data_IF_933533018858
#
_entry.id   IF_933533018858
#
_cell.length_a   1.000
_cell.length_b   1.000
_cell.length_c   1.000
_cell.angle_alpha   90.00
_cell.angle_beta   90.00
_cell.angle_gamma   90.00
#
_symmetry.space_group_name_H-M   'P 1'
#
loop_
_entity.id
_entity.type
_entity.pdbx_description
1 polymer ?
#
# COMPACT_ATOMS: atom_id res chain seq x y z
N UNK A 1 5.96 -9.58 5.64
CA UNK A 1 6.48 -10.35 6.68
C UNK A 1 7.06 -9.10 7.54
N UNK A 2 7.55 -8.04 7.30
CA UNK A 2 8.31 -6.92 8.21
C UNK A 2 7.61 -6.41 9.50
N UNK A 3 6.40 -6.05 8.75
CA UNK A 3 5.14 -5.43 9.85
C UNK A 3 4.69 -6.31 10.90
N UNK A 4 4.78 -7.47 10.20
CA UNK A 4 4.13 -8.49 10.83
C UNK A 4 5.15 -8.82 12.37
N UNK A 5 6.54 -8.97 11.49
CA UNK A 5 7.80 -9.27 12.51
C UNK A 5 7.95 -7.59 13.46
N UNK A 6 7.62 -6.30 13.18
CA UNK A 6 7.88 -5.64 13.94
C UNK A 6 6.42 -5.77 14.92
N UNK A 7 5.36 -5.98 14.97
CA UNK A 7 4.00 -6.17 15.72
C UNK A 7 4.46 -7.56 16.60
N UNK A 8 5.86 -8.25 16.39
CA UNK A 8 6.03 -9.37 17.24
C UNK A 8 4.80 -10.75 16.84
N UNK A 9 4.46 -10.66 15.55
CA UNK A 9 3.78 -11.65 15.17
C UNK A 9 4.75 -12.97 14.16
N UNK A 10 4.68 -13.49 14.39
CA UNK A 10 5.61 -15.04 14.06
C UNK A 10 4.42 -15.65 12.77
N UNK A 11 4.46 -15.92 11.80
CA UNK A 11 3.76 -16.33 10.72
C UNK A 11 3.75 -17.68 10.40
N UNK A 12 4.88 -19.00 10.89
CA UNK A 12 4.98 -20.22 10.87
C UNK A 12 5.12 -20.53 9.66
N UNK A 13 3.69 -19.90 8.56
CA UNK A 13 3.77 -20.59 7.36
C UNK A 13 3.61 -19.56 6.28
N UNK A 14 4.69 -18.82 5.89
CA UNK A 14 4.59 -18.03 5.13
C UNK A 14 4.80 -18.51 3.18
N UNK A 15 3.84 -18.68 2.42
CA UNK A 15 3.80 -18.78 1.21
C UNK A 15 2.95 -18.39 0.27
N UNK A 16 3.25 -18.40 -0.63
CA UNK A 16 2.59 -17.92 -2.10
C UNK A 16 1.00 -17.96 -2.27
N UNK A 17 0.10 -19.11 -1.33
CA UNK A 17 -1.28 -19.35 -1.28
C UNK A 17 -1.40 -18.23 -0.31
N UNK A 18 -0.72 -18.48 0.74
CA UNK A 18 -1.10 -18.02 2.03
C UNK A 18 -1.05 -15.94 1.84
N UNK A 19 -0.71 -15.34 1.14
CA UNK A 19 -0.43 -14.08 0.87
C UNK A 19 -1.37 -13.74 -0.14
N UNK A 20 -2.19 -13.02 -0.44
CA UNK A 20 -3.14 -12.05 -1.15
C UNK A 20 -2.49 -10.99 -2.01
N UNK A 21 -2.57 -10.85 -2.95
CA UNK A 21 -1.97 -8.97 -3.36
C UNK A 21 -3.40 -8.53 -4.25
N UNK A 22 -3.57 -7.58 -3.31
CA UNK A 22 -4.82 -6.20 -4.15
C UNK A 22 -4.08 -5.14 -4.90
N UNK A 23 -4.29 -4.72 -5.51
CA UNK A 23 -4.42 -3.37 -5.99
C UNK A 23 -4.56 -2.26 -5.52
N UNK A 24 -3.94 -1.36 -4.59
CA UNK A 24 -4.49 -0.20 -4.22
C UNK A 24 -2.86 1.01 -4.57
N UNK A 25 -3.97 2.23 -5.25
CA UNK A 25 -3.16 2.97 -5.33
C UNK A 25 -1.97 3.06 -6.09
N UNK A 26 -2.21 1.96 -7.36
CA UNK A 26 -1.24 1.74 -8.15
C UNK A 26 0.00 0.45 -7.56
N UNK A 27 -0.12 0.64 -6.25
CA UNK A 27 0.87 -0.68 -5.78
C UNK A 27 0.24 -1.56 -5.09
N UNK A 28 0.92 -3.08 -5.06
CA UNK A 28 -0.05 -4.17 -4.38
C UNK A 28 0.34 -3.97 -2.98
N UNK A 29 -0.78 -4.79 -2.54
CA UNK A 29 -1.25 -4.33 -1.10
C UNK A 29 -1.39 -5.92 -0.77
N UNK A 30 -0.44 -6.63 -0.04
CA UNK A 30 -0.21 -7.80 0.55
C UNK A 30 -1.03 -8.03 1.43
N UNK A 31 -2.17 -9.40 1.84
CA UNK A 31 -2.85 -9.73 3.11
C UNK A 31 -2.62 -11.20 3.50
N UNK A 32 -2.22 -11.33 4.53
CA UNK A 32 -2.13 -12.88 5.25
C UNK A 32 -4.15 -13.07 5.56
N UNK A 33 -3.95 -14.39 4.77
CA UNK A 33 -5.34 -15.27 4.19
C UNK A 33 -5.40 -16.33 5.42
N UNK A 34 -4.16 -16.98 5.65
CA UNK A 34 -4.31 -17.96 6.60
C UNK A 34 -2.86 -17.42 8.17
N UNK A 35 -3.95 -17.59 9.32
CA UNK A 35 -2.66 -17.21 10.40
C UNK A 35 -3.35 -18.68 11.52
N UNK A 36 -3.38 -19.35 10.93
CA UNK A 36 -3.55 -20.47 11.99
C UNK A 36 -2.45 -21.05 12.42
N UNK A 37 -1.08 -21.19 11.57
CA UNK A 37 -0.20 -21.22 12.45
C UNK A 37 0.69 -20.33 13.12
N UNK A 38 0.29 -18.94 13.09
CA UNK A 38 1.05 -17.65 13.44
C UNK A 38 0.92 -17.84 15.10
N UNK A 39 2.00 -17.39 15.51
CA UNK A 39 2.28 -17.03 17.11
C UNK A 39 2.13 -15.35 17.43
N UNK A 40 1.73 -15.19 18.25
CA UNK A 40 1.74 -13.37 18.52
C UNK A 40 2.49 -13.32 20.27
N UNK A 41 3.77 -12.61 19.80
CA UNK A 41 5.03 -12.42 20.90
C UNK A 41 5.24 -11.40 21.38
N UNK A 42 5.43 -10.64 22.33
CA UNK A 42 5.63 -8.89 22.96
C UNK A 42 6.81 -8.80 21.60
N UNK A 43 7.78 -9.59 21.62
CA UNK A 43 8.80 -9.23 20.44
C UNK A 43 9.30 -10.39 19.93
N UNK A 44 9.64 -10.67 18.63
CA UNK A 44 10.20 -11.81 17.85
C UNK A 44 11.68 -11.70 18.12
N UNK A 45 12.03 -12.92 18.36
CA UNK A 45 13.93 -12.81 18.39
C UNK A 45 14.36 -13.07 16.94
N UNK A 46 15.59 -12.40 16.62
CA UNK A 46 16.42 -12.76 15.75
C UNK A 46 16.20 -14.31 14.91
N UNK A 47 16.21 -15.46 16.24
CA UNK A 47 15.97 -16.61 15.52
C UNK A 47 14.79 -17.12 15.21
N UNK A 48 13.59 -16.84 15.63
CA UNK A 48 12.20 -16.18 15.21
C UNK A 48 12.31 -15.65 13.94
N UNK A 49 12.70 -14.68 13.67
CA UNK A 49 12.55 -14.00 12.70
C UNK A 49 13.51 -14.67 11.55
N UNK A 50 14.47 -14.94 11.87
CA UNK A 50 15.25 -15.97 10.75
C UNK A 50 15.14 -17.24 10.29
N UNK A 51 14.21 -18.33 11.15
CA UNK A 51 13.25 -19.18 10.37
C UNK A 51 12.43 -19.21 10.16
N UNK A 52 11.14 -17.81 10.21
CA UNK A 52 10.31 -17.60 9.64
C UNK A 52 10.25 -16.79 7.86
N UNK A 53 11.97 -16.67 7.78
CA UNK A 53 12.42 -16.09 6.59
C UNK A 53 12.39 -17.18 5.97
N UNK A 54 13.28 -18.44 6.59
CA UNK A 54 13.60 -20.06 5.88
C UNK A 54 12.75 -20.78 5.25
N UNK A 55 11.39 -20.72 6.32
CA UNK A 55 9.66 -21.08 5.60
C UNK A 55 9.50 -20.71 4.62
N UNK A 56 9.44 -18.72 4.47
CA UNK A 56 9.35 -18.19 3.07
C UNK A 56 10.00 -18.57 2.13
N UNK A 57 11.28 -18.49 2.25
CA UNK A 57 12.39 -19.31 1.30
C UNK A 57 11.69 -20.54 0.41
N UNK A 58 11.88 -21.67 1.46
CA UNK A 58 11.70 -22.88 1.47
C UNK A 58 10.01 -22.91 0.24
N UNK A 59 9.09 -22.40 0.66
CA UNK A 59 7.87 -22.53 0.71
C UNK A 59 7.88 -21.94 -0.93
N UNK A 60 8.16 -20.02 -0.97
CA UNK A 60 8.01 -19.90 -2.52
C UNK A 60 8.89 -20.52 -3.49
N UNK A 61 10.46 -21.11 -3.07
CA UNK A 61 10.55 -21.90 -4.28
C UNK A 61 9.73 -23.02 -4.67
N UNK A 62 9.48 -23.96 -3.52
CA UNK A 62 8.50 -24.70 -4.14
C UNK A 62 7.21 -24.74 -4.84
N UNK A 63 6.80 -23.54 -4.12
CA UNK A 63 5.27 -22.76 -5.39
C UNK A 63 5.50 -22.74 -6.94
N UNK A 64 6.71 -22.06 -6.56
CA UNK A 64 7.10 -21.53 -8.35
C UNK A 64 7.75 -22.25 -8.71
N UNK A 65 8.14 -23.75 -8.66
CA UNK A 65 8.72 -24.77 -9.25
C UNK A 65 7.17 -25.45 -9.54
N UNK A 66 6.60 -26.03 -8.58
CA UNK A 66 5.11 -26.22 -9.12
C UNK A 66 4.48 -25.80 -10.05
N UNK A 67 4.49 -24.20 -10.09
CA UNK A 67 3.82 -23.28 -11.23
C UNK A 67 4.62 -23.17 -12.29
N UNK A 68 6.22 -23.38 -12.66
CA UNK A 68 6.83 -23.67 -13.52
C UNK A 68 6.38 -25.59 -14.56
N UNK A 69 6.02 -26.23 -13.49
CA UNK A 69 6.03 -27.60 -13.87
C UNK A 69 4.40 -27.85 -14.67
N UNK A 70 3.50 -26.86 -14.37
CA UNK A 70 1.72 -26.93 -14.42
C UNK A 70 2.06 -25.91 -15.91
N UNK A 71 2.28 -24.22 -15.57
CA UNK A 71 1.99 -23.76 -16.58
C UNK A 71 3.23 -22.74 -17.32
N UNK A 72 4.46 -23.45 -17.13
CA UNK A 72 5.58 -22.69 -17.26
C UNK A 72 6.15 -21.07 -16.99
N UNK A 73 6.85 -20.59 -16.16
CA UNK A 73 7.55 -19.76 -15.94
C UNK A 73 7.99 -18.83 -16.79
N UNK A 74 8.20 -17.14 -16.64
CA UNK A 74 8.56 -16.26 -17.64
C UNK A 74 10.25 -16.47 -17.42
N UNK A 75 10.34 -16.50 -18.76
CA UNK A 75 12.32 -16.92 -18.82
C UNK A 75 13.28 -16.03 -18.09
N UNK A 76 12.75 -15.40 -17.89
CA UNK A 76 13.79 -14.40 -16.76
C UNK A 76 13.38 -14.09 -15.09
N UNK A 77 12.37 -15.56 -14.79
CA UNK A 77 12.28 -15.65 -13.14
C UNK A 77 12.54 -16.75 -12.79
N UNK A 78 13.33 -17.17 -12.18
CA UNK A 78 14.43 -17.82 -11.59
C UNK A 78 13.81 -18.23 -10.05
N UNK A 79 13.18 -19.11 -9.92
CA UNK A 79 12.49 -19.92 -8.35
C UNK A 79 13.19 -19.55 -7.06
N UNK A 80 14.66 -19.78 -6.91
CA UNK A 80 15.79 -19.54 -6.01
C UNK A 80 16.43 -18.07 -6.23
N UNK A 81 16.08 -17.35 -7.15
CA UNK A 81 16.95 -16.22 -7.09
C UNK A 81 15.35 -15.34 -6.55
N UNK A 82 14.18 -15.33 -7.12
CA UNK A 82 13.10 -14.98 -6.88
C UNK A 82 13.30 -14.93 -5.05
N UNK A 83 13.07 -16.17 -4.55
CA UNK A 83 13.14 -16.55 -2.92
C UNK A 83 14.12 -15.64 -2.25
N UNK A 84 15.47 -15.96 -2.82
CA UNK A 84 16.83 -15.07 -2.42
C UNK A 84 16.75 -13.90 -2.33
N UNK A 85 16.04 -12.88 -3.17
CA UNK A 85 15.51 -11.40 -2.88
C UNK A 85 15.04 -11.44 -2.13
N UNK A 86 13.49 -11.84 -2.38
CA UNK A 86 12.30 -12.02 -0.67
C UNK A 86 13.33 -11.62 0.91
N UNK A 87 14.32 -12.42 0.62
CA UNK A 87 14.60 -12.14 2.07
C UNK A 87 16.10 -11.40 2.08
N UNK A 88 16.63 -10.62 0.93
CA UNK A 88 17.54 -9.41 0.65
C UNK A 88 16.62 -8.51 0.92
N UNK A 89 15.48 -8.53 0.55
CA UNK A 89 14.32 -6.82 0.95
C UNK A 89 14.34 -7.04 1.56
N UNK A 90 13.59 -7.89 2.78
CA UNK A 90 13.53 -8.18 4.35
C UNK A 90 14.26 -7.97 4.97
N UNK A 91 15.59 -8.16 4.88
CA UNK A 91 16.88 -7.67 5.97
C UNK A 91 17.35 -6.54 5.25
N UNK A 92 17.34 -5.92 3.97
CA UNK A 92 17.46 -4.34 4.05
C UNK A 92 16.65 -3.42 4.39
N UNK A 93 15.32 -3.80 4.35
CA UNK A 93 13.79 -2.91 5.64
C UNK A 93 14.11 -3.33 6.66
N UNK A 94 14.16 -4.35 7.00
CA UNK A 94 14.59 -4.51 8.78
C UNK A 94 15.82 -3.93 9.48
N UNK A 95 16.80 -3.63 8.31
CA UNK A 95 18.03 -2.80 9.11
C UNK A 95 17.34 -1.65 8.71
N UNK A 96 17.10 -1.12 8.11
CA UNK A 96 16.56 0.61 7.63
C UNK A 96 15.67 0.90 9.15
N UNK A 97 14.49 0.08 9.21
CA UNK A 97 13.88 0.67 10.15
C UNK A 97 14.33 0.58 11.70
N UNK A 98 15.00 -0.30 12.10
CA UNK A 98 15.54 -0.69 13.48
C UNK A 98 16.69 -0.26 13.53
N UNK A 99 17.38 0.07 12.88
CA UNK A 99 18.58 1.02 12.93
C UNK A 99 18.78 2.24 13.50
N UNK A 100 19.36 2.39 15.01
CA UNK A 100 19.47 3.94 15.38
C UNK A 100 20.24 4.84 14.92
N UNK A 101 20.00 5.94 14.71
CA UNK A 101 20.59 6.90 14.05
C UNK A 101 20.69 7.96 14.64
N UNK A 102 21.80 8.90 15.39
CA UNK A 102 21.92 10.37 16.37
C UNK A 102 22.00 10.86 15.02
N UNK A 103 21.60 12.36 14.85
CA UNK A 103 21.70 13.53 13.96
C UNK A 103 21.81 14.38 15.29
N UNK A 104 22.84 15.31 14.88
CA UNK A 104 23.06 16.54 15.27
C UNK A 104 22.57 17.48 14.67
N UNK A 105 22.27 18.59 15.92
CA UNK A 105 21.46 19.76 15.88
C UNK A 105 21.19 20.43 14.44
N UNK A 106 22.65 20.43 13.65
CA UNK A 106 22.67 21.14 12.70
C UNK A 106 22.30 20.30 11.62
N UNK A 107 21.73 18.92 11.66
CA UNK A 107 22.03 18.08 10.66
C UNK A 107 20.19 17.71 10.25
N UNK A 108 19.68 18.44 10.76
CA UNK A 108 17.91 18.30 10.60
C UNK A 108 17.37 17.97 8.88
N UNK A 109 18.10 17.96 8.06
CA UNK A 109 18.13 17.13 6.64
C UNK A 109 18.24 16.27 6.65
N UNK A 110 18.91 15.59 6.90
CA UNK A 110 19.18 14.31 7.22
C UNK A 110 18.10 13.59 8.03
N UNK A 111 17.13 13.84 9.05
CA UNK A 111 16.07 13.65 9.27
C UNK A 111 15.04 13.70 8.58
N UNK A 112 14.75 14.22 7.90
CA UNK A 112 14.06 14.64 6.65
C UNK A 112 13.99 13.50 5.26
N UNK A 113 15.26 13.57 5.12
CA UNK A 113 15.57 12.61 4.05
C UNK A 113 15.51 11.29 4.67
N UNK A 114 16.00 10.58 5.54
CA UNK A 114 15.78 9.20 6.40
C UNK A 114 13.96 9.70 6.30
N UNK A 115 13.25 10.29 6.99
CA UNK A 115 11.75 10.57 6.67
C UNK A 115 11.12 10.00 5.74
N UNK A 116 11.53 10.81 4.59
CA UNK A 116 11.40 10.11 3.20
C UNK A 116 11.04 9.30 2.61
N UNK A 117 12.59 8.79 2.76
CA UNK A 117 13.24 7.46 2.95
C UNK A 117 11.88 6.60 3.35
N UNK A 118 11.70 6.34 4.81
CA UNK A 118 10.71 5.62 5.34
C UNK A 118 9.43 5.65 4.98
N UNK A 119 8.57 6.86 4.25
CA UNK A 119 7.72 7.04 3.89
C UNK A 119 7.21 6.38 2.49
N UNK A 120 8.56 6.48 1.41
CA UNK A 120 8.72 6.03 0.51
C UNK A 120 8.48 3.86 0.51
N UNK A 121 9.10 3.61 1.63
CA UNK A 121 9.06 2.04 1.65
C UNK A 121 7.76 1.96 2.68
N UNK A 122 6.54 3.01 2.02
CA UNK A 122 5.45 2.95 2.93
C UNK A 122 5.38 2.55 4.28
N UNK A 123 6.03 3.45 5.18
CA UNK A 123 5.81 3.40 6.75
C UNK A 123 5.67 5.09 6.75
N UNK A 124 4.79 5.58 7.59
CA UNK A 124 4.13 6.60 7.82
C UNK A 124 5.03 7.58 9.06
N UNK A 125 4.81 8.77 8.90
CA UNK A 125 5.91 9.60 9.96
C UNK A 125 5.20 9.31 11.62
N UNK A 126 3.78 9.28 11.54
CA UNK A 126 3.35 8.84 12.67
C UNK A 126 3.80 7.59 13.10
N UNK A 127 4.74 6.71 12.38
CA UNK A 127 5.09 4.94 13.01
C UNK A 127 6.65 5.48 13.23
N UNK A 128 7.07 6.71 13.82
CA UNK A 128 8.32 7.13 13.77
C UNK A 128 8.27 8.15 14.85
N UNK A 129 9.00 7.85 16.18
CA UNK A 129 9.55 9.08 17.27
C UNK A 129 11.09 9.41 16.92
N UNK A 130 10.65 10.86 17.07
CA UNK A 130 11.94 11.25 17.33
C UNK A 130 12.17 11.92 18.80
N UNK A 131 12.88 11.36 19.43
CA UNK A 131 13.41 11.77 20.77
C UNK A 131 14.72 13.01 20.77
N UNK A 132 14.05 13.98 21.19
CA UNK A 132 15.30 15.18 21.25
C UNK A 132 16.55 14.44 22.90
N UNK A 133 17.45 14.64 22.23
CA UNK A 133 18.80 14.09 23.61
C UNK A 133 19.35 16.07 24.09
N UNK A 134 20.60 16.03 24.32
CA UNK A 134 21.53 17.05 25.09
C UNK A 134 21.89 17.10 23.46
N UNK A 135 22.66 16.46 22.62
CA UNK A 135 23.29 16.28 21.56
C UNK A 135 22.89 16.11 20.61
N UNK A 136 21.55 16.48 20.29
CA UNK A 136 20.88 16.56 19.32
C UNK A 136 19.74 15.51 19.12
N UNK A 137 19.70 15.17 18.20
CA UNK A 137 18.32 14.25 17.84
C UNK A 137 18.17 12.53 17.61
N UNK A 138 17.74 11.72 18.97
CA UNK A 138 17.57 10.60 17.99
C UNK A 138 16.38 10.01 17.52
N UNK A 139 16.49 9.60 16.28
CA UNK A 139 15.73 8.80 15.61
C UNK A 139 15.64 7.24 16.21
N UNK A 140 14.56 7.46 17.00
CA UNK A 140 14.33 6.14 17.70
C UNK A 140 13.12 5.33 16.35
N UNK A 141 12.65 4.52 15.83
CA UNK A 141 11.54 3.85 15.55
C UNK A 141 11.32 3.07 16.79
N UNK A 142 9.78 3.62 16.83
CA UNK A 142 8.92 2.71 17.53
C UNK A 142 8.15 2.22 16.33
N UNK A 143 7.90 1.24 15.91
CA UNK A 143 7.26 0.72 14.85
C UNK A 143 5.67 0.29 15.68
N UNK A 144 5.33 1.41 15.70
CA UNK A 144 3.55 1.54 16.17
C UNK A 144 2.90 1.52 14.36
N UNK A 145 2.99 0.02 14.33
CA UNK A 145 2.23 -0.35 13.08
C UNK A 145 0.57 0.59 13.25
N UNK A 146 0.29 1.41 12.21
CA UNK A 146 -1.16 2.22 12.69
C UNK A 146 -1.91 0.71 12.38
N UNK A 147 -2.96 0.76 12.91
CA UNK A 147 -4.08 -0.35 12.83
C UNK A 147 -4.60 -0.44 11.54
N UNK A 148 -4.79 -1.53 10.77
CA UNK A 148 -5.09 -1.63 9.10
C UNK A 148 -6.82 -0.65 9.35
N UNK A 149 -6.29 0.09 8.22
CA UNK A 149 -7.71 0.93 8.09
C UNK A 149 -7.66 2.04 8.81
N UNK A 150 -6.40 2.60 9.47
CA UNK A 150 -6.41 3.61 10.07
C UNK A 150 -6.37 5.06 9.42
N UNK A 151 -5.87 5.18 8.11
CA UNK A 151 -5.74 6.11 6.67
C UNK A 151 -7.47 6.57 6.78
N UNK A 152 -7.67 5.33 6.19
CA UNK A 152 -9.48 5.19 5.41
C UNK A 152 -9.95 5.77 6.57
N UNK A 153 -10.15 4.81 7.70
CA UNK A 153 -10.98 5.73 8.97
C UNK A 153 -10.57 7.80 9.30
N UNK A 154 -9.37 7.45 9.04
CA UNK A 154 -8.68 9.21 9.38
C UNK A 154 -9.46 9.99 8.50
N UNK A 155 -9.27 9.44 6.51
CA UNK A 155 -10.11 10.21 6.00
C UNK A 155 -10.97 10.08 5.90
N UNK A 156 -12.24 9.17 6.21
CA UNK A 156 -13.33 9.48 6.10
C UNK A 156 -14.39 9.99 7.38
N UNK A 157 -13.37 10.17 8.64
CA UNK A 157 -13.91 11.32 9.47
C UNK A 157 -13.31 12.77 8.97
N UNK A 158 -12.46 12.95 8.42
CA UNK A 158 -12.17 14.59 8.28
C UNK A 158 -13.17 15.21 6.92
N UNK A 159 -13.20 13.96 5.96
CA UNK A 159 -13.35 14.37 4.91
C UNK A 159 -15.28 13.38 3.75
N UNK A 160 -15.24 13.02 4.92
CA UNK A 160 -16.33 12.05 4.58
C UNK A 160 -16.13 11.20 3.06
N UNK A 161 -14.76 10.62 2.67
CA UNK A 161 -14.55 10.04 1.40
C UNK A 161 -13.97 8.91 2.30
N UNK A 162 -14.53 7.52 1.30
CA UNK A 162 -14.29 6.56 1.47
C UNK A 162 -13.06 5.98 0.40
N UNK A 163 -12.01 5.90 0.85
CA UNK A 163 -11.33 5.21 -0.19
C UNK A 163 -9.82 3.84 0.69
N UNK A 164 -9.31 3.43 -0.62
CA UNK A 164 -8.79 2.46 -0.04
C UNK A 164 -7.51 2.82 1.02
N UNK A 165 -7.28 2.15 1.78
CA UNK A 165 -6.23 2.28 2.69
C UNK A 165 -4.81 3.54 2.17
N UNK A 166 -3.98 2.83 0.86
CA UNK A 166 -3.07 3.64 0.46
C UNK A 166 -3.84 5.27 -0.26
N UNK A 167 -4.93 4.60 -0.91
CA UNK A 167 -5.21 5.59 -1.51
C UNK A 167 -5.59 6.57 -0.13
N UNK A 168 -6.18 6.66 0.85
CA UNK A 168 -6.66 7.38 1.74
C UNK A 168 -5.02 8.09 2.58
N UNK A 169 -4.07 7.78 2.88
CA UNK A 169 -2.67 8.27 2.73
C UNK A 169 -2.41 9.12 1.99
N UNK A 170 -2.29 8.50 0.68
CA UNK A 170 -1.80 9.82 -0.04
C UNK A 170 -2.75 11.19 -0.31
N UNK A 171 -4.01 11.00 -0.19
CA UNK A 171 -4.78 11.85 0.26
C UNK A 171 -4.94 12.75 1.59
N UNK A 172 -4.57 12.02 2.20
CA UNK A 172 -4.27 12.80 3.36
C UNK A 172 -2.70 13.03 3.67
N UNK A 173 -2.00 12.84 3.08
CA UNK A 173 -0.60 14.18 2.58
C UNK A 173 -1.07 14.93 1.92
N UNK A 174 -1.45 14.86 1.25
CA UNK A 174 -2.04 16.05 -0.35
C UNK A 174 -2.94 17.05 0.53
N UNK A 175 -3.38 16.90 1.76
CA UNK A 175 -4.48 17.86 2.71
C UNK A 175 -3.32 18.19 3.26
N UNK A 176 -2.53 17.72 3.82
CA UNK A 176 -1.46 18.19 5.00
C UNK A 176 -0.63 19.39 4.30
N UNK A 177 -0.47 19.00 2.84
CA UNK A 177 0.57 20.12 1.96
C UNK A 177 -0.31 21.11 2.02
N UNK A 178 -1.57 21.01 1.18
CA UNK A 178 -2.88 21.51 0.85
C UNK A 178 -2.75 22.85 2.46
N UNK A 179 -3.13 22.20 3.51
CA UNK A 179 -2.77 22.84 4.54
C UNK A 179 -1.62 23.94 4.93
N UNK A 180 -0.28 23.15 4.94
CA UNK A 180 0.78 24.48 5.20
C UNK A 180 0.91 25.43 3.73
N UNK A 181 0.02 25.12 2.75
CA UNK A 181 0.10 26.13 1.84
C UNK A 181 -1.17 27.22 2.34
N UNK A 182 -2.21 27.09 3.03
CA UNK A 182 -3.37 28.02 3.72
C UNK A 182 -2.43 28.61 4.86
N UNK A 183 -1.59 27.54 5.86
CA UNK A 183 -1.30 28.54 7.20
C UNK A 183 -0.20 29.96 6.79
N UNK A 184 0.49 28.97 5.42
CA UNK A 184 1.62 30.36 4.92
C UNK A 184 0.43 31.36 4.14
N UNK A 185 -0.33 31.45 3.03
CA UNK A 185 -1.43 32.55 3.03
C UNK A 185 -1.89 33.10 3.99
N UNK A 186 -2.30 32.76 5.02
CA UNK A 186 -3.11 33.48 5.76
C UNK A 186 -2.29 33.75 7.16
N UNK A 187 -0.88 33.48 7.18
CA UNK A 187 0.09 33.68 8.01
C UNK A 187 -1.26 33.41 9.63
N UNK A 188 -1.83 31.84 9.92
CA UNK A 188 -1.67 31.58 10.96
C UNK A 188 -1.97 30.08 11.00
N UNK A 189 -1.98 29.08 11.97
CA UNK A 189 -2.25 27.66 12.42
C UNK A 189 -3.94 28.01 12.00
N UNK A 190 -3.92 26.39 10.70
CA UNK A 190 -4.98 26.12 10.25
C UNK A 190 -5.33 24.50 11.22
N UNK A 191 -6.49 24.29 11.52
CA UNK A 191 -6.72 23.02 12.02
C UNK A 191 -7.18 22.20 10.84
N UNK A 192 -6.65 20.63 10.69
CA UNK A 192 -6.64 19.50 10.18
C UNK A 192 -7.96 19.77 9.58
N UNK A 193 -9.21 19.50 10.02
CA UNK A 193 -10.71 19.50 9.46
C UNK A 193 -10.82 20.64 8.82
N UNK A 194 -10.80 21.94 9.12
CA UNK A 194 -10.99 22.60 8.25
C UNK A 194 -10.18 23.05 7.06
N UNK A 195 -9.02 22.29 6.72
CA UNK A 195 -7.84 22.12 6.24
C UNK A 195 -8.52 21.40 5.06
N UNK A 196 -9.03 20.00 5.27
CA UNK A 196 -9.77 19.16 5.19
C UNK A 196 -10.71 19.33 4.18
N UNK A 197 -12.19 20.05 4.83
CA UNK A 197 -13.26 20.25 4.49
C UNK A 197 -12.98 21.45 2.84
N UNK A 198 -11.76 22.58 3.07
CA UNK A 198 -11.25 23.46 2.22
C UNK A 198 -11.02 22.62 0.93
N UNK A 199 -10.10 21.29 1.19
CA UNK A 199 -9.50 20.76 0.28
C UNK A 199 -10.10 19.98 -0.77
N UNK A 200 -11.15 19.20 -0.17
CA UNK A 200 -12.46 18.75 -0.61
C UNK A 200 -13.02 19.44 -1.40
N UNK A 201 -13.53 20.31 -0.93
CA UNK A 201 -14.50 21.55 -1.64
C UNK A 201 -13.51 22.63 -2.99
N UNK A 202 -12.09 22.73 -2.80
CA UNK A 202 -11.64 23.40 -3.65
C UNK A 202 -10.69 22.00 -4.85
N UNK A 203 -10.02 21.25 -4.38
CA UNK A 203 -9.23 20.31 -4.72
C UNK A 203 -9.81 19.11 -5.64
N UNK A 204 -10.87 18.30 -4.61
CA UNK A 204 -11.29 16.85 -4.49
C UNK A 204 -11.95 17.06 -5.59
N UNK A 205 -13.15 17.66 -5.18
CA UNK A 205 -14.67 18.01 -5.85
C UNK A 205 -14.37 18.41 -7.48
N UNK A 206 -13.39 19.64 -7.39
CA UNK A 206 -13.42 19.95 -8.80
C UNK A 206 -12.76 18.79 -9.82
N UNK A 207 -11.29 18.71 -9.41
CA UNK A 207 -11.01 17.73 -9.96
C UNK A 207 -11.34 16.57 -10.86
N UNK A 208 -12.56 15.86 -9.60
CA UNK A 208 -13.20 14.32 -10.19
C UNK A 208 -14.43 15.25 -11.36
N UNK A 209 -14.83 16.55 -10.90
CA UNK A 209 -15.73 16.87 -11.82
C UNK A 209 -15.67 17.34 -12.91
N UNK A 210 -14.36 17.45 -13.00
CA UNK A 210 -13.70 17.87 -14.69
C UNK A 210 -12.96 16.92 -15.62
N UNK A 211 -13.31 15.45 -14.97
CA UNK A 211 -13.49 14.09 -15.51
C UNK A 211 -14.52 13.98 -16.56
N UNK A 212 -14.76 14.18 -17.75
CA UNK A 212 -16.25 13.56 -18.40
C UNK A 212 -16.77 12.11 -18.35
N UNK A 213 -18.03 12.50 -17.44
CA UNK A 213 -18.84 11.16 -16.47
C UNK A 213 -18.81 10.01 -17.36
N UNK A 214 -18.94 9.80 -18.59
CA UNK A 214 -18.98 8.46 -19.14
C UNK A 214 -17.59 7.94 -19.42
N UNK A 215 -16.31 8.74 -18.85
CA UNK A 215 -15.11 8.05 -18.88
C UNK A 215 -14.90 7.70 -17.42
N UNK A 216 -15.88 7.87 -16.24
CA UNK A 216 -15.55 7.99 -14.74
C UNK A 216 -16.43 6.74 -14.35
N UNK A 217 -17.30 6.52 -15.11
CA UNK A 217 -18.47 5.28 -14.95
C UNK A 217 -18.14 4.41 -14.05
N UNK A 218 -16.58 4.03 -14.19
CA UNK A 218 -16.05 2.41 -14.23
C UNK A 218 -15.21 2.72 -12.88
N UNK A 219 -15.16 3.76 -12.29
CA UNK A 219 -13.75 4.00 -11.41
C UNK A 219 -14.82 4.87 -10.18
N UNK A 220 -14.45 4.68 -9.00
CA UNK A 220 -14.43 4.96 -7.95
C UNK A 220 -13.77 6.54 -7.83
N UNK A 221 -14.66 7.78 -7.24
CA UNK A 221 -13.96 8.82 -7.39
C UNK A 221 -12.66 8.56 -6.53
N UNK A 222 -12.61 8.38 -5.46
CA UNK A 222 -11.19 8.15 -4.56
C UNK A 222 -10.17 7.79 -5.93
N UNK A 223 -10.66 6.61 -6.48
CA UNK A 223 -9.48 5.83 -7.13
C UNK A 223 -8.90 6.88 -8.42
N UNK A 224 -10.11 7.73 -9.05
CA UNK A 224 -9.35 8.81 -10.23
C UNK A 224 -8.69 9.63 -9.85
N UNK A 225 -9.30 10.90 -8.57
CA UNK A 225 -8.20 11.54 -8.18
C UNK A 225 -6.82 10.87 -7.69
N UNK A 226 -6.79 9.88 -7.06
CA UNK A 226 -5.79 9.08 -7.11
C UNK A 226 -4.69 9.03 -7.95
N UNK A 227 -5.20 8.38 -8.92
CA UNK A 227 -4.71 8.23 -10.45
C UNK A 227 -4.49 10.00 -11.39
N UNK A 228 -4.95 10.76 -10.49
CA UNK A 228 -4.55 12.10 -11.23
C UNK A 228 -3.38 12.65 -10.18
N UNK A 229 -3.08 12.17 -9.27
CA UNK A 229 -2.10 12.92 -8.54
C UNK A 229 -0.79 11.54 -8.75
N UNK A 230 -0.79 10.70 -8.92
CA UNK A 230 -0.05 10.00 -9.39
C UNK A 230 0.53 10.84 -10.88
N UNK A 231 -0.68 11.26 -12.11
CA UNK A 231 0.02 11.29 -13.21
C UNK A 231 0.84 12.46 -12.88
N UNK A 232 0.36 13.71 -12.13
CA UNK A 232 0.68 14.80 -11.80
C UNK A 232 2.27 14.73 -11.06
N UNK A 233 2.39 13.70 -10.19
CA UNK A 233 3.57 13.38 -9.53
C UNK A 233 5.01 12.95 -10.70
N UNK A 234 4.53 12.23 -11.80
CA UNK A 234 5.37 11.47 -12.75
C UNK A 234 5.66 13.11 -13.62
N UNK A 235 4.32 13.98 -14.28
CA UNK A 235 4.85 14.55 -14.60
C UNK A 235 5.58 15.97 -14.56
N UNK A 236 5.53 15.90 -12.48
CA UNK A 236 6.50 16.84 -12.24
C UNK A 236 7.84 16.08 -12.20
N UNK A 237 8.09 14.76 -12.06
CA UNK A 237 9.30 14.43 -12.09
C UNK A 237 10.27 14.61 -13.29
N UNK A 238 9.29 14.22 -14.46
CA UNK A 238 10.15 15.01 -15.74
C UNK A 238 10.16 16.84 -16.10
N UNK A 239 9.25 16.93 -15.42
CA UNK A 239 9.58 18.29 -15.52
C UNK A 239 10.67 19.13 -14.79
N UNK A 240 10.97 18.50 -13.91
CA UNK A 240 12.00 18.79 -12.64
C UNK A 240 11.54 20.00 -11.54
N UNK A 241 9.82 19.91 -11.74
CA UNK A 241 9.42 20.92 -10.39
C UNK A 241 7.83 20.59 -10.58
N UNK A 242 7.01 21.15 -9.79
CA UNK A 242 5.67 20.98 -9.67
C UNK A 242 4.50 21.16 -10.97
N UNK A 243 3.68 20.55 -11.80
CA UNK A 243 3.24 20.51 -12.82
C UNK A 243 1.63 21.42 -12.54
N UNK A 244 1.26 21.55 -11.14
CA UNK A 244 0.43 21.48 -10.84
C UNK A 244 -0.55 20.47 -11.08
N UNK A 245 -2.12 20.38 -10.30
CA UNK A 245 -3.16 19.36 -10.47
C UNK A 245 -4.17 19.43 -11.80
N UNK A 246 -4.06 20.93 -12.64
CA UNK A 246 -4.53 21.51 -13.21
C UNK A 246 -4.10 20.80 -14.77
N UNK A 247 -3.41 21.11 -14.95
CA UNK A 247 -2.46 20.14 -15.78
C UNK A 247 -2.25 18.82 -16.38
N UNK A 248 -1.69 18.50 -14.20
CA UNK A 248 -2.20 17.00 -15.04
C UNK A 248 -3.00 16.27 -14.77
N UNK A 249 -4.45 16.80 -14.77
CA UNK A 249 -5.49 16.37 -14.78
C UNK A 249 -6.17 16.54 -16.70
N UNK A 250 -5.65 17.55 -16.76
CA UNK A 250 -5.66 17.58 -18.57
C UNK A 250 -4.97 16.94 -19.36
N UNK A 251 -3.68 16.55 -18.86
CA UNK A 251 -3.35 15.49 -19.14
C UNK A 251 -3.01 14.02 -19.17
N UNK A 252 -3.78 14.14 -18.17
CA UNK A 252 -4.26 12.62 -17.47
C UNK A 252 -5.67 12.03 -18.74
N UNK A 253 -6.87 13.40 -18.83
CA UNK A 253 -8.12 13.12 -19.48
C UNK A 253 -7.70 12.59 -20.83
N UNK A 254 -6.52 13.62 -21.13
CA UNK A 254 -6.20 13.48 -22.49
C UNK A 254 -5.59 11.82 -23.42
N UNK A 255 -4.44 11.46 -22.10
CA UNK A 255 -3.56 10.03 -22.90
C UNK A 255 -3.63 9.05 -21.60
N UNK A 256 -3.80 9.21 -20.27
CA UNK A 256 -4.16 8.05 -19.46
C UNK A 256 -5.73 7.21 -19.76
N UNK A 257 -6.51 8.03 -19.39
CA UNK A 257 -8.08 7.50 -18.78
C UNK A 257 -8.43 7.09 -20.01
N UNK A 258 -7.93 7.48 -21.59
CA UNK A 258 -8.42 6.47 -23.11
C UNK A 258 -8.41 5.20 -23.02
N UNK A 259 -7.01 5.10 -22.31
CA UNK A 259 -6.24 3.74 -22.37
C UNK A 259 -6.79 2.85 -21.35
N UNK A 260 -7.42 3.04 -20.01
CA UNK A 260 -7.85 2.29 -18.97
C UNK A 260 -9.03 1.44 -19.58
N UNK A 261 -8.45 0.26 -19.42
CA UNK A 261 -9.51 -1.30 -20.02
C UNK A 261 -10.69 -1.22 -18.65
N UNK A 262 -11.91 -1.14 -18.46
CA UNK A 262 -12.56 -2.00 -17.28
C UNK A 262 -11.89 -3.03 -16.96
N UNK A 263 -11.54 -3.08 -15.78
CA UNK A 263 -11.29 -4.52 -14.69
C UNK A 263 -12.58 -5.45 -15.15
N UNK A 264 -12.63 -6.20 -16.02
CA UNK A 264 -13.95 -6.98 -15.92
C UNK A 264 -13.30 -7.99 -14.81
N UNK A 265 -14.12 -7.98 -14.05
CA UNK A 265 -14.09 -8.70 -12.44
C UNK A 265 -15.19 -9.68 -13.45
N UNK A 266 -14.37 -11.32 -13.50
CA UNK A 266 -14.83 -12.31 -14.20
C UNK A 266 -15.52 -13.04 -12.90
N UNK A 267 -16.53 -12.77 -12.14
CA UNK A 267 -17.51 -13.50 -11.21
C UNK A 267 -17.86 -14.91 -12.03
N UNK A 268 -16.75 -15.99 -11.77
CA UNK A 268 -17.36 -17.04 -11.92
C UNK A 268 -18.36 -17.19 -11.57
N UNK A 269 -19.87 -17.65 -12.31
CA UNK A 269 -21.01 -18.06 -11.98
C UNK A 269 -20.31 -19.59 -11.34
N UNK A 270 -21.35 -19.65 -10.18
CA UNK A 270 -21.14 -21.19 -9.41
C UNK A 270 -21.79 -21.77 -11.18
N UNK A 271 -20.90 -22.96 -11.15
CA UNK A 271 -21.79 -23.87 -12.03
C UNK A 271 -22.54 -24.49 -11.42
N UNK A 272 -23.42 -24.55 -12.55
CA UNK A 272 -24.92 -25.61 -12.09
C UNK A 272 -24.52 -26.92 -11.99
N UNK A 273 -24.23 -27.23 -10.27
CA UNK A 273 -23.43 -28.90 -10.68
C UNK A 273 -24.97 -29.17 -9.99
N UNK A 274 -26.15 -28.76 -10.39
CA UNK A 274 -27.81 -29.51 -9.95
C UNK A 274 -28.02 -30.14 -11.17
N UNK A 275 -27.79 -30.92 -12.01
CA UNK A 275 -28.03 -31.14 -13.19
C UNK A 275 -27.70 -32.80 -13.52
N UNK A 276 -27.53 -33.90 -12.65
CA UNK A 276 -27.21 -35.16 -12.81
C UNK A 276 -27.19 -36.34 -11.54
N UNK A 277 -28.10 -35.72 -10.84
CA UNK A 277 -28.65 -36.81 -9.51
C UNK A 277 -30.39 -37.61 -10.05
N UNK A 278 -31.01 -36.89 -11.49
CA UNK A 278 -32.42 -37.70 -11.27
C UNK A 278 -32.36 -38.84 -12.59
N UNK A 279 -31.56 -39.87 -12.53
CA UNK A 279 -31.53 -40.87 -13.74
C UNK A 279 -31.10 -41.97 -13.07
N UNK A 280 -30.92 -42.71 -12.22
CA UNK A 280 -31.21 -44.05 -12.11
C UNK A 280 -31.61 -44.43 -10.79
N UNK A 281 -33.14 -45.10 -10.63
CA UNK A 281 -33.89 -45.59 -10.29
C UNK A 281 -35.56 -45.55 -10.74
N UNK A 282 -34.91 -46.83 -11.82
CA UNK A 282 -36.28 -47.58 -12.53
C UNK A 282 -35.82 -48.52 -13.04
N UNK A 283 -35.51 -49.78 -12.69
CA UNK A 283 -35.68 -50.98 -13.09
C UNK A 283 -35.11 -52.42 -12.32
N UNK A 284 -35.70 -52.94 -11.28
CA UNK A 284 -35.06 -53.72 -10.38
C UNK A 284 -36.74 -54.45 -9.74
N UNK A 285 -37.43 -54.60 -10.68
CA UNK A 285 -38.72 -55.92 -10.22
C UNK A 285 -39.36 -56.59 -11.31
N UNK A 286 -38.75 -57.92 -11.65
CA UNK A 286 -39.12 -58.53 -12.78
C UNK A 286 -38.46 -59.85 -12.44
#
# INVERSE_FOLDING_TARGET
MTRLHLRGFFWGDCSLSNALFRRDAGALSAYLVDAETGEQHQQLSDGQRGYDLDIAQLNVVGELLDIEAELGLPVDLDPEETADEIVRRYQALWHELTREEAFGTDEHYKVEERLHRLNSLGFDVEEIQLNATPEGYRLNLDPHVVEPGHHRHRLLRLTGLDAQENQARRMLNDIARFREAMERRENRPISESVAASHWREEVFEPTVAAVPEDLWAALPAAELFHQVLEHRWFLSEKAGKDVGIDKALGSYVESELPMLRPERIVLEEPGDEEALADGEAADLSR
#
